data_IF_485002912694
#
_entry.id   IF_485002912694
#
_cell.length_a   1.000
_cell.length_b   1.000
_cell.length_c   1.000
_cell.angle_alpha   90.00
_cell.angle_beta   90.00
_cell.angle_gamma   90.00
#
_symmetry.space_group_name_H-M   'P 1'
#
loop_
_entity.id
_entity.type
_entity.pdbx_description
1 polymer ?
#
# COMPACT_ATOMS: atom_id res chain seq x y z
N UNK A 1 -12.79 -8.38 13.38
CA UNK A 1 -11.39 -7.57 12.95
C UNK A 1 -11.00 -7.57 12.14
N UNK A 2 -10.50 -5.90 11.27
CA UNK A 2 -10.24 -5.51 10.14
C UNK A 2 -9.52 -5.90 9.80
N UNK A 3 -9.62 -7.01 8.49
CA UNK A 3 -8.71 -7.69 7.66
C UNK A 3 -7.79 -6.16 7.02
N UNK A 4 -6.48 -5.93 7.55
CA UNK A 4 -5.35 -5.60 6.47
C UNK A 4 -5.19 -6.02 5.54
N UNK A 5 -5.15 -6.16 4.49
CA UNK A 5 -4.85 -6.99 3.68
C UNK A 5 -4.14 -6.25 2.92
N UNK A 6 -2.67 -5.85 3.11
CA UNK A 6 -1.04 -5.37 2.50
C UNK A 6 -1.39 -5.35 1.57
N UNK A 7 -1.06 -5.05 0.67
CA UNK A 7 -1.19 -5.07 -1.28
C UNK A 7 0.33 -5.17 -1.43
N UNK A 8 0.47 -6.15 -2.40
CA UNK A 8 1.61 -6.66 -2.69
C UNK A 8 2.88 -5.58 -2.86
N UNK A 9 3.87 -6.07 -3.06
CA UNK A 9 4.96 -4.81 -3.12
C UNK A 9 6.12 -5.83 -3.95
N UNK A 10 7.04 -5.21 -4.99
CA UNK A 10 8.16 -5.51 -5.04
C UNK A 10 9.12 -4.61 -4.71
N UNK A 11 10.82 -5.12 -4.42
CA UNK A 11 11.34 -4.13 -4.15
C UNK A 11 12.65 -4.16 -5.39
N UNK A 12 12.99 -3.73 -6.25
CA UNK A 12 14.06 -3.78 -7.00
C UNK A 12 15.64 -2.61 -6.30
N UNK A 13 17.09 -3.65 -6.17
CA UNK A 13 17.96 -2.90 -5.32
C UNK A 13 18.74 -2.71 -6.44
N UNK A 14 19.30 -0.88 -7.41
CA UNK A 14 19.99 -0.58 -8.11
C UNK A 14 21.43 -0.34 -7.84
N UNK A 15 21.75 -0.71 -6.17
CA UNK A 15 23.10 -0.56 -5.29
C UNK A 15 23.05 1.08 -5.05
N UNK A 16 22.55 1.83 -5.86
CA UNK A 16 22.80 3.59 -4.91
C UNK A 16 21.38 3.81 -4.92
N UNK A 17 20.16 3.06 -5.31
CA UNK A 17 18.89 3.41 -5.09
C UNK A 17 17.78 1.93 -4.72
N UNK A 18 17.08 2.42 -4.11
CA UNK A 18 15.85 1.09 -3.96
C UNK A 18 14.82 2.00 -4.74
N UNK A 19 13.78 0.58 -5.49
CA UNK A 19 12.80 1.12 -6.11
C UNK A 19 11.87 0.07 -5.83
N UNK A 20 11.03 0.86 -5.19
CA UNK A 20 9.38 0.39 -4.30
C UNK A 20 8.26 0.60 -5.60
N UNK A 21 7.84 -0.78 -6.10
CA UNK A 21 6.89 -0.74 -6.78
C UNK A 21 5.77 -1.46 -6.01
N UNK A 22 4.38 -0.61 -5.70
CA UNK A 22 3.45 -1.16 -5.04
C UNK A 22 1.78 -1.17 -6.09
N UNK A 23 1.16 -2.46 -6.11
CA UNK A 23 -0.11 -2.73 -6.58
C UNK A 23 -1.29 -1.68 -6.00
N UNK A 24 -1.56 -0.70 -6.44
CA UNK A 24 -2.33 -0.27 -5.49
C UNK A 24 -4.05 0.49 -6.39
N UNK A 25 -4.38 -0.90 -6.68
CA UNK A 25 -5.68 -0.86 -7.14
C UNK A 25 -6.80 -0.45 -6.75
N UNK A 26 -7.73 0.91 -7.09
CA UNK A 26 -8.58 1.93 -6.59
C UNK A 26 -8.76 2.47 -5.62
N UNK A 27 -7.77 2.69 -4.97
CA UNK A 27 -6.65 3.41 -3.71
C UNK A 27 -7.18 5.20 -4.04
N UNK A 28 -7.79 6.04 -3.69
CA UNK A 28 -7.97 7.13 -3.90
C UNK A 28 -6.89 7.88 -3.71
N UNK A 29 -6.50 8.95 -4.78
CA UNK A 29 -4.92 9.38 -4.57
C UNK A 29 -4.79 10.41 -3.32
N UNK A 30 -5.86 11.25 -2.90
CA UNK A 30 -5.78 12.12 -1.79
C UNK A 30 -5.57 11.40 -0.12
N UNK A 31 -5.95 9.99 -0.26
CA UNK A 31 -5.98 9.13 0.93
C UNK A 31 -4.75 8.79 1.17
N UNK A 32 -4.21 8.39 -0.23
CA UNK A 32 -2.50 7.75 0.07
C UNK A 32 -1.76 8.73 0.59
N UNK A 33 -0.67 8.08 1.73
CA UNK A 33 0.11 8.74 2.52
C UNK A 33 1.56 7.90 3.22
N UNK A 34 2.48 8.55 2.42
CA UNK A 34 3.57 8.13 2.63
C UNK A 34 4.25 8.56 3.28
N UNK A 35 5.07 7.82 4.25
CA UNK A 35 6.19 8.04 5.60
C UNK A 35 7.26 7.42 5.47
N UNK A 36 8.40 7.50 6.13
CA UNK A 36 9.55 6.49 6.24
C UNK A 36 10.67 7.52 6.86
N UNK A 37 11.75 6.72 7.28
CA UNK A 37 12.53 6.88 7.93
C UNK A 37 13.72 6.21 7.31
N UNK A 38 15.39 6.20 8.02
CA UNK A 38 16.49 5.57 7.41
C UNK A 38 16.30 3.91 7.21
N UNK A 39 15.16 3.66 7.82
CA UNK A 39 15.15 1.62 7.66
C UNK A 39 13.75 1.32 7.46
N UNK A 40 12.74 2.23 7.16
CA UNK A 40 11.19 1.38 6.95
C UNK A 40 10.74 2.77 6.18
N UNK A 41 9.70 2.26 4.95
CA UNK A 41 8.82 3.07 4.44
C UNK A 41 7.83 2.27 4.64
N UNK A 42 6.79 3.49 5.27
CA UNK A 42 5.26 2.88 5.74
C UNK A 42 4.50 4.03 4.26
N UNK A 43 3.53 2.87 3.86
CA UNK A 43 2.14 3.57 3.41
C UNK A 43 0.99 3.06 3.72
N UNK A 44 0.02 3.83 3.59
CA UNK A 44 -1.27 3.98 4.09
C UNK A 44 -2.06 4.47 3.33
N UNK A 45 -3.57 4.10 3.53
CA UNK A 45 -4.45 4.99 2.41
C UNK A 45 -5.76 3.96 2.99
N UNK A 46 -6.81 4.60 2.03
CA UNK A 46 -7.92 3.88 1.90
C UNK A 46 -8.72 3.59 0.47
N UNK A 47 -9.14 2.20 -0.20
CA UNK A 47 -9.66 1.76 -0.74
C UNK A 47 -11.13 1.95 -0.79
N UNK A 48 -12.13 2.55 -1.81
CA UNK A 48 -12.75 3.27 -1.38
C UNK A 48 -13.97 2.26 -1.66
N UNK A 49 -14.94 2.03 -1.13
CA UNK A 49 -16.33 0.99 -1.33
C UNK A 49 -17.12 2.13 -2.07
N UNK A 50 -17.11 1.52 -3.59
CA UNK A 50 -18.50 2.34 -4.11
C UNK A 50 -20.00 1.77 -3.75
N UNK A 51 -20.75 2.96 -3.40
CA UNK A 51 -21.88 2.80 -2.28
C UNK A 51 -22.73 2.49 -3.45
N UNK A 52 -24.29 2.35 -3.35
CA UNK A 52 -25.42 2.40 -4.04
C UNK A 52 -25.09 1.37 -4.91
N UNK A 53 -24.53 0.13 -5.44
CA UNK A 53 -24.73 -0.73 -6.69
C UNK A 53 -25.13 -2.02 -5.81
N UNK A 54 -26.02 -2.31 -6.70
CA UNK A 54 -26.13 -4.39 -6.58
C UNK A 54 -24.62 -4.89 -6.46
N UNK A 55 -24.59 -5.45 -6.32
CA UNK A 55 -23.19 -6.35 -6.32
C UNK A 55 -23.67 -7.58 -5.98
N UNK A 56 -23.19 -8.74 -7.03
CA UNK A 56 -23.35 -10.01 -7.18
C UNK A 56 -22.34 -10.95 -6.29
N UNK A 57 -21.15 -10.32 -6.80
CA UNK A 57 -20.26 -10.56 -5.72
C UNK A 57 -19.08 -9.94 -5.65
N UNK A 58 -18.14 -9.00 -4.17
CA UNK A 58 -16.86 -8.56 -3.85
C UNK A 58 -16.16 -9.76 -3.54
N UNK A 59 -14.81 -9.96 -4.27
CA UNK A 59 -13.46 -10.17 -3.58
C UNK A 59 -12.32 -9.39 -3.47
N UNK A 60 -12.65 -8.62 -3.99
CA UNK A 60 -11.54 -7.25 -3.64
C UNK A 60 -11.65 -6.96 -2.42
N UNK A 61 -10.98 -6.29 -1.31
CA UNK A 61 -10.67 -5.85 -0.14
C UNK A 61 -10.88 -4.83 -0.36
N UNK A 62 -12.03 -3.60 0.40
CA UNK A 62 -12.35 -2.59 1.01
C UNK A 62 -12.08 -2.11 1.86
N UNK A 63 -11.87 -0.63 2.27
CA UNK A 63 -10.89 -0.16 3.42
C UNK A 63 -9.52 0.56 3.71
N UNK A 64 -9.53 0.32 4.89
CA UNK A 64 -7.94 0.90 5.42
C UNK A 64 -6.70 -0.07 4.90
N UNK A 65 -5.50 0.21 4.63
CA UNK A 65 -4.39 -0.51 4.39
C UNK A 65 -3.43 0.17 5.11
N UNK A 66 -2.42 -0.94 5.36
CA UNK A 66 -1.30 -0.45 5.85
C UNK A 66 -0.30 -1.37 5.85
N UNK A 67 1.09 -0.95 4.81
CA UNK A 67 1.68 -1.76 4.29
C UNK A 67 3.77 -0.88 4.84
N UNK A 68 3.87 -1.92 6.10
CA UNK A 68 5.18 -1.48 5.91
C UNK A 68 6.58 -2.45 5.49
N UNK A 69 7.37 -1.44 4.73
CA UNK A 69 8.35 -2.13 4.40
C UNK A 69 9.57 -1.74 4.71
N UNK A 70 10.23 -2.78 5.34
CA UNK A 70 11.50 -2.47 5.79
C UNK A 70 12.93 -2.72 4.92
N UNK A 71 13.39 -1.63 4.90
CA UNK A 71 14.60 -1.28 3.82
C UNK A 71 15.89 -2.45 3.89
N UNK A 72 16.08 -3.11 3.72
CA UNK A 72 18.11 -3.92 3.67
C UNK A 72 18.48 -3.38 4.25
N UNK A 73 18.77 -2.60 4.22
CA UNK A 73 20.00 -1.14 4.63
C UNK A 73 19.25 -0.13 4.49
N UNK A 74 19.84 0.23 5.68
CA UNK A 74 19.79 1.80 6.17
C UNK A 74 20.25 3.06 4.94
N UNK A 75 19.43 3.83 4.53
CA UNK A 75 19.09 4.45 3.43
C UNK A 75 19.46 6.14 3.81
N UNK A 76 19.66 7.33 3.35
CA UNK A 76 20.13 8.27 3.67
C UNK A 76 19.58 9.73 2.62
#
# INVERSE_FOLDING_TARGET
MMKNEPFPVDIIDEGENYYIIMDCPGIIPDSLVISGNEEEIIVKGIKSAVKGKKYILIERFRGKFLRKIKLPQTIN
#
